data_IF_325290790541
#
_entry.id   IF_325290790541
#
_cell.length_a   1.000
_cell.length_b   1.000
_cell.length_c   1.000
_cell.angle_alpha   90.00
_cell.angle_beta   90.00
_cell.angle_gamma   90.00
#
_symmetry.space_group_name_H-M   'P 1'
#
loop_
_entity.id
_entity.type
_entity.pdbx_description
1 polymer ?
#
# COMPACT_ATOMS: atom_id res chain seq x y z
N UNK A 1 18.49 -13.65 -0.18
CA UNK A 1 17.37 -13.08 1.16
C UNK A 1 16.35 -12.12 0.45
N UNK A 2 14.64 -12.89 0.02
CA UNK A 2 14.18 -12.03 -0.40
C UNK A 2 13.74 -10.64 0.24
N UNK A 3 13.66 -8.94 -0.13
CA UNK A 3 13.40 -7.92 0.38
C UNK A 3 12.08 -8.09 0.76
N UNK A 4 11.79 -7.49 1.62
CA UNK A 4 11.01 -7.64 2.23
C UNK A 4 10.25 -6.05 1.78
N UNK A 5 9.27 -6.04 1.63
CA UNK A 5 8.49 -4.70 1.10
C UNK A 5 7.70 -3.72 2.18
N UNK A 6 7.08 -5.13 3.33
CA UNK A 6 6.81 -3.89 4.50
C UNK A 6 6.88 -4.62 5.55
N UNK A 7 7.40 -3.99 7.09
CA UNK A 7 7.40 -4.23 8.55
C UNK A 7 6.60 -4.10 9.13
N UNK A 8 6.62 -4.06 10.12
CA UNK A 8 6.00 -3.14 11.69
C UNK A 8 6.60 -3.47 13.06
N UNK A 9 6.92 -2.35 13.37
CA UNK A 9 6.61 -2.01 14.88
C UNK A 9 6.46 -1.30 15.83
N UNK A 10 6.87 -1.26 16.77
CA UNK A 10 5.97 -0.77 18.30
C UNK A 10 6.39 0.95 17.98
N UNK A 11 5.50 1.49 18.08
CA UNK A 11 5.93 3.21 18.54
C UNK A 11 4.75 3.86 20.01
N UNK A 12 5.23 4.91 20.65
CA UNK A 12 4.02 5.22 21.66
C UNK A 12 4.08 6.79 20.79
N UNK A 13 2.92 7.19 20.63
CA UNK A 13 1.70 8.26 20.24
C UNK A 13 2.05 9.28 21.59
N UNK A 14 2.04 10.24 20.84
CA UNK A 14 1.77 12.12 21.65
C UNK A 14 0.84 11.63 23.39
N UNK A 15 -0.02 10.90 23.50
CA UNK A 15 -0.50 10.68 24.57
C UNK A 15 -0.12 8.86 25.57
N UNK A 16 0.92 8.05 25.50
CA UNK A 16 1.72 7.41 25.94
C UNK A 16 1.01 5.87 25.34
N UNK A 17 0.43 5.94 24.27
CA UNK A 17 0.00 4.99 24.00
C UNK A 17 0.68 4.08 22.78
N UNK A 18 0.84 2.84 23.61
CA UNK A 18 1.19 1.71 22.74
C UNK A 18 0.56 1.06 21.17
N UNK A 19 1.36 1.76 19.88
CA UNK A 19 0.87 1.25 19.24
C UNK A 19 1.55 0.66 17.73
N UNK A 20 1.05 -0.09 17.19
CA UNK A 20 1.44 -1.19 16.04
C UNK A 20 1.71 -0.68 15.07
N UNK A 21 2.91 0.21 14.42
CA UNK A 21 2.72 0.50 12.69
C UNK A 21 3.42 -0.15 11.84
N UNK A 22 2.52 -0.22 10.51
CA UNK A 22 3.05 -1.11 9.79
C UNK A 22 3.72 0.13 8.23
N UNK A 23 4.88 -0.21 8.04
CA UNK A 23 5.65 0.75 7.40
C UNK A 23 6.06 -0.15 5.69
N UNK A 24 5.53 0.79 5.05
CA UNK A 24 6.21 0.16 3.10
C UNK A 24 7.38 1.44 2.87
N UNK A 25 8.58 0.17 3.20
CA UNK A 25 9.78 0.12 2.53
C UNK A 25 10.48 1.18 1.59
N UNK A 26 9.35 0.81 0.67
CA UNK A 26 9.57 1.70 -0.71
C UNK A 26 9.15 3.25 -0.78
N UNK A 27 8.28 3.70 -0.08
CA UNK A 27 7.61 4.60 -0.35
C UNK A 27 8.22 5.82 1.22
N UNK A 28 8.51 5.14 2.09
CA UNK A 28 8.97 5.54 3.41
C UNK A 28 7.51 5.82 4.13
N UNK A 29 6.99 4.99 4.23
CA UNK A 29 5.51 5.63 4.69
C UNK A 29 4.73 4.39 5.92
N UNK A 30 4.44 4.94 6.90
CA UNK A 30 3.09 3.93 7.47
C UNK A 30 2.12 4.22 6.91
N UNK A 31 1.67 2.80 6.66
CA UNK A 31 0.18 2.49 5.95
C UNK A 31 -1.28 2.33 6.69
N UNK A 32 -0.89 1.69 8.06
CA UNK A 32 -2.10 1.32 9.00
C UNK A 32 -1.02 1.67 10.34
N UNK A 33 -1.87 1.76 11.46
CA UNK A 33 -1.97 1.39 12.92
C UNK A 33 -2.67 0.89 13.34
N UNK A 34 -1.96 -0.03 14.78
CA UNK A 34 -3.13 -0.97 15.08
C UNK A 34 -2.55 -0.91 16.46
N UNK A 35 -3.80 -1.58 17.23
CA UNK A 35 -3.34 -1.48 19.01
C UNK A 35 -2.89 -2.81 18.99
N UNK A 36 -2.66 -3.83 18.63
CA UNK A 36 -2.15 -5.26 18.84
C UNK A 36 -1.27 -5.24 17.76
N UNK A 37 -0.32 -6.34 18.45
CA UNK A 37 0.44 -6.73 17.76
C UNK A 37 0.27 -7.51 16.89
N UNK A 38 -0.48 -8.47 16.58
CA UNK A 38 -1.22 -9.37 15.63
C UNK A 38 -1.86 -8.99 14.45
N UNK A 39 -2.62 -7.94 15.07
CA UNK A 39 -3.24 -7.05 13.91
C UNK A 39 -2.52 -6.39 12.77
N UNK A 40 -1.16 -5.97 13.65
CA UNK A 40 -0.21 -5.42 12.34
C UNK A 40 0.64 -6.65 11.75
N UNK A 41 1.22 -7.74 12.30
CA UNK A 41 1.77 -8.79 11.84
C UNK A 41 0.87 -9.48 10.40
N UNK A 42 -0.71 -9.75 11.22
CA UNK A 42 -1.60 -10.44 9.88
C UNK A 42 -1.55 -9.46 8.79
N UNK A 43 -1.98 -8.27 8.84
CA UNK A 43 -2.09 -6.92 8.07
C UNK A 43 -0.73 -6.88 6.72
N UNK A 44 0.24 -6.65 7.89
CA UNK A 44 1.75 -6.89 6.81
C UNK A 44 1.87 -8.39 6.03
N UNK A 45 1.61 -9.64 6.59
CA UNK A 45 1.94 -10.60 5.54
C UNK A 45 0.58 -10.66 4.58
N UNK A 46 -0.31 -10.39 4.93
CA UNK A 46 -1.07 -9.81 3.51
C UNK A 46 -0.79 -8.57 2.53
N UNK A 47 -0.56 -7.52 3.13
CA UNK A 47 0.37 -6.65 2.07
C UNK A 47 1.17 -7.57 1.30
N UNK A 48 2.14 -7.91 1.59
CA UNK A 48 3.35 -8.72 1.24
C UNK A 48 2.76 -9.74 0.03
N UNK A 49 1.52 -10.54 0.82
CA UNK A 49 0.77 -11.51 -0.27
C UNK A 49 -0.50 -10.81 -1.54
N UNK A 50 0.35 -9.71 -1.69
CA UNK A 50 -0.91 -9.00 -3.02
C UNK A 50 -1.44 -8.40 -2.31
N UNK A 51 -2.11 -8.03 -1.09
CA UNK A 51 -2.84 -6.77 -0.81
C UNK A 51 -2.41 -5.55 -0.72
N UNK A 52 -1.45 -5.08 -1.41
CA UNK A 52 -0.88 -3.68 -1.71
C UNK A 52 -0.12 -3.73 -2.70
N UNK A 53 -0.24 -2.76 -3.39
CA UNK A 53 0.54 -2.55 -4.55
C UNK A 53 1.88 -2.33 -4.93
N UNK A 54 2.65 -2.01 -3.83
CA UNK A 54 4.00 -2.57 -3.65
C UNK A 54 4.70 -3.90 -3.92
N UNK A 55 5.48 -4.62 -4.75
CA UNK A 55 5.57 -5.06 -5.31
C UNK A 55 4.33 -6.23 -5.91
N UNK A 56 3.21 -5.89 -6.80
CA UNK A 56 2.37 -6.93 -6.90
C UNK A 56 1.68 -5.79 -7.77
N UNK A 57 2.13 -4.91 -8.25
CA UNK A 57 0.93 -4.64 -9.14
C UNK A 57 0.89 -4.35 -10.75
N UNK A 58 -0.26 -5.10 -11.05
CA UNK A 58 -0.16 -5.86 -12.21
C UNK A 58 0.02 -4.73 -13.17
N UNK A 59 1.14 -5.58 -14.35
CA UNK A 59 1.76 -4.60 -15.41
C UNK A 59 0.91 -3.90 -16.35
N UNK A 60 -0.95 -4.59 -16.26
CA UNK A 60 -1.47 -3.67 -16.99
C UNK A 60 -2.08 -2.62 -16.57
N UNK A 61 -2.28 -2.76 -15.13
CA UNK A 61 -2.59 -1.08 -14.56
C UNK A 61 -1.81 -0.32 -15.36
N UNK A 62 -0.73 0.23 -15.54
CA UNK A 62 0.43 0.53 -15.92
C UNK A 62 0.58 0.83 -17.22
N UNK A 63 -0.12 0.03 -18.02
CA UNK A 63 -0.16 0.39 -19.58
C UNK A 63 -0.54 1.22 -19.64
N UNK A 64 0.24 1.96 -20.71
CA UNK A 64 -0.32 3.55 -21.07
C UNK A 64 -1.37 3.24 -22.49
N UNK A 65 -2.62 3.70 -22.22
CA UNK A 65 -3.68 3.63 -23.18
C UNK A 65 -3.73 3.90 -24.47
N UNK A 66 -3.51 3.74 -25.40
CA UNK A 66 -3.45 4.22 -26.87
C UNK A 66 -3.85 5.34 -27.46
N UNK A 67 -5.11 5.44 -26.76
CA UNK A 67 -5.89 6.36 -27.33
C UNK A 67 -6.58 7.07 -25.70
N UNK A 68 -6.73 8.76 -26.03
CA UNK A 68 -7.19 9.23 -25.23
C UNK A 68 -8.30 9.35 -24.68
N UNK A 69 -8.81 8.77 -23.56
CA UNK A 69 -10.14 8.43 -23.62
C UNK A 69 -11.11 9.62 -23.20
N UNK A 70 -10.81 10.67 -22.84
CA UNK A 70 -11.02 12.11 -22.78
C UNK A 70 -11.43 13.03 -24.28
N UNK A 71 -10.44 12.49 -25.19
CA UNK A 71 -11.30 12.52 -26.64
C UNK A 71 -12.43 11.91 -27.31
N UNK A 72 -11.83 10.54 -27.09
CA UNK A 72 -13.50 9.48 -27.34
C UNK A 72 -15.00 10.26 -26.66
N UNK A 73 -14.47 10.41 -25.42
CA UNK A 73 -15.71 10.92 -24.36
C UNK A 73 -16.05 12.19 -24.81
N UNK A 74 -15.63 13.26 -25.39
CA UNK A 74 -15.63 13.98 -25.95
C UNK A 74 -16.19 14.02 -27.41
N UNK A 75 -16.37 13.05 -27.79
CA UNK A 75 -16.57 13.51 -29.26
C UNK A 75 -17.98 12.85 -29.40
N UNK A 76 -18.10 11.81 -28.86
CA UNK A 76 -19.57 11.44 -28.35
C UNK A 76 -20.99 12.61 -27.89
N UNK A 77 -20.12 12.77 -26.80
CA UNK A 77 -20.96 13.82 -26.10
C UNK A 77 -20.74 15.22 -26.37
N UNK A 78 -20.47 15.66 -27.59
CA UNK A 78 -20.28 16.95 -27.91
C UNK A 78 -22.00 17.43 -29.23
#
# INVERSE_FOLDING_TARGET
>A
MTKRLYTYYPEFDENDFLLWKVYETMTNQVVAEFVFEDEAQEYMEKLENGFAFAGYTPSFILRKVPTDINDAFAAEFA
#
